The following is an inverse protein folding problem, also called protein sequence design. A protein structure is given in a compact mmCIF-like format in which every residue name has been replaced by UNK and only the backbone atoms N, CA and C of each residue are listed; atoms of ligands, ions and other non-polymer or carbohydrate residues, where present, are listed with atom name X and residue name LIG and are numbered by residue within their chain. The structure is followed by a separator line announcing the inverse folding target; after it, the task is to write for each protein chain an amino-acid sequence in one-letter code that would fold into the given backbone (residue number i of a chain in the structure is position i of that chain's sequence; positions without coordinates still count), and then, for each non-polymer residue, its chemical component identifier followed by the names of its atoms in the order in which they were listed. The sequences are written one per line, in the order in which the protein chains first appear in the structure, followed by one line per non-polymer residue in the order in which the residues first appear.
data_IF_506179785858
#
_entry.id   IF_506179785858
#
_cell.length_a   1.000
_cell.length_b   1.000
_cell.length_c   1.000
_cell.angle_alpha   90.00
_cell.angle_beta   90.00
_cell.angle_gamma   90.00
#
_symmetry.space_group_name_H-M   'P 1'
#
loop_
_entity.id
_entity.type
_entity.pdbx_description
1 polymer ?
#
# COMPACT_ATOMS: atom_id res chain seq x y z
N UNK A 1 -27.42 -29.27 -31.62
CA UNK A 1 -27.43 -30.07 -33.04
C UNK A 1 -26.97 -28.86 -33.60
N UNK A 2 -25.69 -28.24 -34.00
CA UNK A 2 -24.71 -29.48 -34.47
C UNK A 2 -23.08 -28.89 -34.08
N UNK A 3 -22.41 -29.67 -33.72
CA UNK A 3 -21.04 -29.22 -33.37
C UNK A 3 -20.38 -28.70 -35.27
N UNK A 4 -19.02 -27.82 -34.34
CA UNK A 4 -17.86 -28.03 -34.96
C UNK A 4 -16.55 -27.87 -34.46
N UNK A 5 -15.63 -28.29 -34.48
CA UNK A 5 -14.77 -28.68 -33.42
C UNK A 5 -13.41 -28.12 -34.30
N UNK A 6 -12.52 -27.35 -33.91
CA UNK A 6 -11.34 -27.74 -34.84
C UNK A 6 -10.30 -27.69 -33.80
N UNK A 7 -9.57 -28.56 -33.64
CA UNK A 7 -8.27 -28.95 -33.30
C UNK A 7 -7.10 -29.08 -33.90
N UNK A 8 -6.05 -27.85 -33.73
CA UNK A 8 -4.76 -28.27 -35.25
C UNK A 8 -3.38 -28.19 -33.78
N UNK A 9 -2.78 -29.34 -33.96
CA UNK A 9 -1.65 -30.16 -33.07
C UNK A 9 -0.62 -29.87 -34.11
N UNK A 10 0.90 -29.74 -33.52
CA UNK A 10 2.05 -29.74 -34.06
C UNK A 10 2.88 -29.00 -34.10
N UNK A 11 3.46 -28.61 -33.30
CA UNK A 11 4.76 -29.27 -32.59
C UNK A 11 6.35 -29.18 -34.14
N UNK A 12 6.96 -28.40 -34.35
CA UNK A 12 8.68 -28.41 -34.29
C UNK A 12 9.28 -28.14 -33.38
N UNK A 13 10.77 -28.84 -33.14
CA UNK A 13 11.96 -28.73 -32.29
C UNK A 13 12.77 -27.56 -33.42
N UNK A 14 13.69 -26.87 -33.26
CA UNK A 14 15.17 -27.28 -33.68
C UNK A 14 16.15 -26.72 -32.53
N UNK A 15 17.01 -27.55 -32.37
CA UNK A 15 17.83 -27.39 -31.05
C UNK A 15 19.21 -27.30 -32.18
N UNK A 16 20.01 -26.53 -31.81
CA UNK A 16 21.40 -26.01 -32.13
C UNK A 16 21.84 -25.16 -30.96
N UNK A 17 23.39 -25.69 -30.58
CA UNK A 17 24.36 -26.39 -30.26
C UNK A 17 25.84 -25.94 -29.60
N UNK A 18 26.42 -26.91 -29.48
CA UNK A 18 27.48 -26.46 -28.02
C UNK A 18 28.75 -25.56 -28.30
N UNK A 19 29.44 -25.28 -27.36
CA UNK A 19 30.93 -24.96 -27.43
C UNK A 19 31.42 -25.02 -25.98
N UNK A 20 31.94 -25.88 -26.01
CA UNK A 20 33.00 -25.82 -24.35
C UNK A 20 34.29 -25.38 -24.66
N UNK A 21 34.35 -24.90 -23.42
CA UNK A 21 35.77 -24.29 -22.61
C UNK A 21 37.06 -23.50 -23.76
N UNK A 22 37.89 -23.49 -22.89
CA UNK A 22 38.96 -24.24 -21.72
C UNK A 22 39.22 -23.80 -20.44
N UNK A 23 39.42 -24.78 -19.25
CA UNK A 23 40.12 -24.89 -18.71
C UNK A 23 41.45 -24.82 -18.57
N UNK A 24 41.88 -24.09 -17.57
CA UNK A 24 43.84 -23.42 -17.20
C UNK A 24 44.34 -24.29 -15.45
N UNK A 25 45.20 -25.19 -15.49
CA UNK A 25 45.61 -25.71 -14.63
C UNK A 25 46.42 -24.85 -13.88
N UNK A 26 46.48 -25.36 -12.70
CA UNK A 26 47.46 -25.56 -11.38
C UNK A 26 48.96 -26.06 -11.51
N UNK A 27 49.37 -25.53 -9.82
CA UNK A 27 50.88 -25.87 -9.59
C UNK A 27 51.50 -24.60 -9.57
N UNK A 28 52.43 -24.07 -8.59
CA UNK A 28 52.86 -24.95 -7.35
C UNK A 28 54.15 -23.70 -6.80
N UNK A 29 54.13 -23.99 -5.62
CA UNK A 29 55.00 -23.09 -4.08
C UNK A 29 56.75 -22.81 -5.22
N UNK A 30 57.47 -21.68 -4.33
CA UNK A 30 58.21 -22.35 -4.12
C UNK A 30 58.36 -21.73 -2.16
N UNK A 31 59.00 -22.44 -1.58
CA UNK A 31 59.59 -22.31 -0.02
C UNK A 31 61.09 -21.48 0.29
N UNK A 32 61.08 -20.23 0.69
CA UNK A 32 62.25 -20.00 1.13
C UNK A 32 62.09 -19.04 2.72
N UNK A 33 62.97 -19.42 3.82
CA UNK A 33 62.90 -19.78 4.93
C UNK A 33 63.17 -18.26 5.82
N UNK A 34 62.83 -18.07 6.57
CA UNK A 34 63.91 -17.49 7.56
C UNK A 34 63.97 -15.86 7.80
N UNK A 35 62.83 -14.74 8.68
CA UNK A 35 63.81 -14.49 10.00
C UNK A 35 62.61 -14.39 10.85
N UNK A 36 62.14 -14.07 12.32
CA UNK A 36 61.61 -13.62 13.20
C UNK A 36 62.48 -12.36 13.70
N UNK A 37 62.46 -11.30 14.10
CA UNK A 37 62.17 -11.24 15.55
C UNK A 37 60.94 -10.57 15.67
N UNK A 38 59.83 -11.28 16.73
CA UNK A 38 59.70 -10.65 17.92
C UNK A 38 59.27 -9.65 18.32
N UNK A 39 57.76 -9.06 18.09
CA UNK A 39 57.32 -8.16 19.45
C UNK A 39 55.65 -8.48 19.51
N UNK A 40 55.45 -8.45 20.72
CA UNK A 40 54.14 -9.13 21.30
C UNK A 40 53.12 -7.51 21.28
N UNK A 41 52.64 -7.30 19.97
CA UNK A 41 51.58 -6.46 20.48
C UNK A 41 50.37 -6.77 20.02
N UNK A 42 50.06 -7.63 21.06
CA UNK A 42 48.40 -8.06 21.22
C UNK A 42 47.49 -6.96 20.71
N UNK A 43 47.15 -7.01 19.68
CA UNK A 43 45.98 -6.07 19.23
C UNK A 43 44.68 -7.02 19.34
N UNK A 44 43.94 -6.46 20.87
CA UNK A 44 42.62 -7.14 20.74
C UNK A 44 41.76 -7.11 19.84
N UNK A 45 41.78 -7.93 19.11
CA UNK A 45 40.70 -7.64 17.94
C UNK A 45 39.33 -7.90 18.95
N UNK A 46 38.66 -6.72 19.02
CA UNK A 46 37.50 -6.67 19.77
C UNK A 46 36.47 -7.06 18.92
N UNK A 47 36.38 -8.38 19.01
CA UNK A 47 34.99 -9.12 18.50
C UNK A 47 34.20 -8.22 18.38
N UNK A 48 33.30 -7.96 17.68
CA UNK A 48 32.16 -6.93 17.44
C UNK A 48 31.05 -8.53 17.69
N UNK A 49 30.76 -8.50 18.68
CA UNK A 49 30.03 -9.75 18.97
C UNK A 49 28.34 -9.37 18.01
N UNK A 50 28.06 -9.54 16.84
CA UNK A 50 26.56 -9.06 16.34
C UNK A 50 25.77 -9.69 17.55
N UNK A 51 24.90 -8.88 18.43
CA UNK A 51 23.94 -9.40 18.91
C UNK A 51 23.21 -10.53 18.64
N UNK A 52 23.45 -11.61 19.83
CA UNK A 52 22.82 -12.56 19.70
C UNK A 52 21.49 -12.46 19.65
N UNK A 53 20.56 -12.22 18.74
CA UNK A 53 19.32 -11.97 18.42
C UNK A 53 19.11 -13.20 18.94
N UNK A 54 18.24 -13.37 20.00
CA UNK A 54 18.09 -14.46 20.89
C UNK A 54 16.34 -14.94 20.05
N UNK A 55 16.58 -16.07 19.49
CA UNK A 55 15.17 -16.87 18.79
C UNK A 55 14.24 -17.10 19.48
N UNK A 56 12.80 -16.19 19.56
CA UNK A 56 11.97 -16.03 20.48
C UNK A 56 11.59 -17.30 19.88
N UNK A 57 10.77 -18.01 20.97
CA UNK A 57 9.80 -19.29 20.77
C UNK A 57 8.96 -19.04 19.75
N UNK A 58 8.55 -19.83 18.73
CA UNK A 58 7.13 -20.09 17.90
C UNK A 58 6.07 -19.98 18.33
N UNK A 59 5.12 -19.03 17.89
CA UNK A 59 3.99 -18.63 18.77
C UNK A 59 2.72 -19.22 17.84
N UNK A 60 3.07 -20.00 17.05
CA UNK A 60 1.84 -20.34 15.99
C UNK A 60 2.58 -20.05 14.72
N UNK A 61 1.53 -20.91 13.72
CA UNK A 61 2.14 -20.93 12.03
C UNK A 61 1.64 -19.09 11.61
N UNK A 62 2.82 -18.99 10.41
CA UNK A 62 3.22 -17.76 10.25
C UNK A 62 2.85 -17.23 8.60
N UNK A 63 2.48 -16.57 7.93
CA UNK A 63 2.21 -16.57 6.55
C UNK A 63 3.55 -15.31 6.38
N UNK A 64 3.85 -15.67 4.97
CA UNK A 64 4.63 -14.38 4.61
C UNK A 64 4.23 -12.85 4.38
N UNK A 65 5.11 -12.07 5.17
CA UNK A 65 4.79 -10.80 5.39
C UNK A 65 4.01 -10.31 6.76
N UNK A 66 3.56 -11.33 7.10
CA UNK A 66 2.85 -11.31 8.60
C UNK A 66 4.26 -11.12 9.76
N UNK A 67 4.89 -10.99 9.62
CA UNK A 67 6.20 -10.83 10.38
C UNK A 67 6.91 -9.47 10.52
N UNK A 68 6.89 -8.40 11.26
CA UNK A 68 7.71 -7.20 11.76
C UNK A 68 8.52 -6.95 12.12
N UNK A 69 9.87 -6.65 12.24
CA UNK A 69 10.71 -6.12 13.25
C UNK A 69 11.08 -4.59 13.16
N UNK A 70 10.36 -3.93 14.76
CA UNK A 70 10.69 -2.80 14.66
C UNK A 70 11.94 -2.60 15.72
N UNK A 71 13.11 -2.63 15.41
CA UNK A 71 14.52 -2.79 15.84
C UNK A 71 14.45 -1.56 17.04
N UNK A 72 14.04 -0.48 16.56
CA UNK A 72 14.38 0.81 17.06
C UNK A 72 13.32 1.20 18.53
N UNK A 73 12.36 0.07 18.80
CA UNK A 73 11.48 -0.05 20.08
C UNK A 73 11.91 -1.14 20.50
N UNK A 74 12.95 -2.51 20.03
CA UNK A 74 12.77 -3.77 20.63
C UNK A 74 11.75 -4.34 20.36
N UNK A 75 10.65 -4.11 19.45
CA UNK A 75 9.73 -5.12 19.27
C UNK A 75 9.02 -5.87 18.47
N UNK A 76 8.65 -7.51 18.12
CA UNK A 76 8.31 -7.80 17.07
C UNK A 76 7.03 -7.93 16.94
N UNK A 77 6.03 -7.44 15.78
CA UNK A 77 4.46 -7.70 15.06
C UNK A 77 4.64 -9.06 15.09
N UNK A 78 3.25 -9.74 15.28
CA UNK A 78 3.14 -10.87 14.42
C UNK A 78 1.73 -11.33 14.32
N UNK A 79 1.09 -11.73 13.28
CA UNK A 79 -0.14 -12.12 12.99
C UNK A 79 -0.09 -13.41 12.85
N UNK A 80 -0.27 -14.58 13.60
CA UNK A 80 -0.01 -15.96 13.26
C UNK A 80 -2.01 -16.91 13.93
N UNK A 81 -1.45 -17.78 13.55
CA UNK A 81 -2.84 -18.33 13.13
C UNK A 81 -2.44 -19.63 14.47
N UNK A 82 -3.09 -20.40 15.26
CA UNK A 82 -3.29 -21.42 16.14
C UNK A 82 -4.45 -21.86 16.38
N UNK A 83 -4.04 -23.20 17.43
CA UNK A 83 -5.79 -23.65 17.79
C UNK A 83 -6.72 -23.23 18.32
N UNK A 84 -6.50 -22.01 18.41
CA UNK A 84 -7.32 -20.59 18.80
C UNK A 84 -8.07 -20.00 17.87
N UNK A 85 -7.49 -19.86 17.08
CA UNK A 85 -7.89 -19.72 15.68
C UNK A 85 -8.49 -20.45 14.20
N UNK A 86 -7.78 -20.98 14.59
CA UNK A 86 -8.59 -22.66 13.58
C UNK A 86 -10.01 -22.95 13.35
N UNK A 87 -10.20 -22.77 12.29
CA UNK A 87 -11.42 -23.11 11.60
C UNK A 87 -11.72 -24.93 11.27
N UNK A 88 -12.45 -25.45 11.95
CA UNK A 88 -12.38 -26.62 11.53
C UNK A 88 -12.52 -27.40 10.48
N UNK A 89 -13.24 -26.68 9.56
CA UNK A 89 -13.80 -27.12 7.76
C UNK A 89 -12.39 -26.28 6.95
N UNK A 90 -11.94 -24.69 7.32
CA UNK A 90 -11.27 -23.98 6.72
C UNK A 90 -9.97 -23.99 6.97
N UNK A 91 -9.52 -24.44 8.36
CA UNK A 91 -7.72 -24.92 8.67
C UNK A 91 -7.81 -23.22 9.01
N UNK A 92 -6.06 -23.27 9.38
CA UNK A 92 -5.54 -21.72 9.79
C UNK A 92 -5.90 -20.57 9.67
N UNK A 93 -6.51 -19.62 10.61
CA UNK A 93 -7.27 -18.22 10.25
C UNK A 93 -6.31 -17.47 11.11
N UNK A 94 -5.01 -16.92 10.27
CA UNK A 94 -4.37 -16.01 10.47
C UNK A 94 -4.90 -14.81 11.38
N UNK A 95 -5.62 -14.07 12.12
CA UNK A 95 -6.34 -13.31 12.96
C UNK A 95 -5.80 -13.08 14.78
N UNK A 96 -4.82 -13.90 15.06
CA UNK A 96 -4.33 -13.33 16.32
C UNK A 96 -2.89 -12.70 16.36
N UNK A 97 -3.07 -11.66 16.74
CA UNK A 97 -2.35 -10.08 16.83
C UNK A 97 -1.33 -10.40 17.78
N UNK A 98 -0.14 -10.61 17.92
CA UNK A 98 0.93 -10.38 18.77
C UNK A 98 1.78 -9.14 18.64
N UNK A 99 1.98 -8.65 19.55
CA UNK A 99 3.42 -7.46 19.79
C UNK A 99 3.92 -7.97 21.02
N UNK A 100 5.50 -8.44 20.79
CA UNK A 100 6.48 -9.04 21.78
C UNK A 100 8.12 -8.38 21.71
N UNK A 101 8.38 -7.86 22.95
CA UNK A 101 9.80 -7.67 23.06
C UNK A 101 10.66 -8.64 22.66
N UNK A 102 11.59 -8.04 21.92
CA UNK A 102 13.12 -8.97 21.38
C UNK A 102 13.99 -9.29 22.57
N UNK A 103 13.89 -8.19 24.08
CA UNK A 103 14.80 -8.75 24.92
C UNK A 103 14.87 -10.29 25.76
N UNK A 104 13.40 -10.34 25.88
CA UNK A 104 12.55 -11.14 27.06
C UNK A 104 11.82 -12.13 26.13
N UNK A 105 11.68 -12.13 24.87
CA UNK A 105 10.19 -12.66 24.42
C UNK A 105 8.80 -12.62 25.05
N UNK A 106 8.59 -11.49 25.58
CA UNK A 106 7.28 -11.62 26.76
C UNK A 106 6.59 -10.71 25.63
N UNK A 107 5.31 -11.48 25.47
CA UNK A 107 3.98 -10.56 24.75
C UNK A 107 3.60 -9.16 25.39
N UNK A 108 3.90 -8.02 24.32
CA UNK A 108 3.16 -6.80 25.23
C UNK A 108 2.04 -7.04 25.01
N UNK A 109 1.83 -6.83 24.07
CA UNK A 109 0.38 -7.02 23.23
C UNK A 109 -0.37 -8.19 22.79
N UNK A 110 -1.74 -8.28 23.10
CA UNK A 110 -2.54 -9.65 22.53
C UNK A 110 -3.97 -8.77 21.70
N UNK A 111 -3.90 -9.45 20.39
CA UNK A 111 -5.67 -9.30 20.11
C UNK A 111 -5.75 -10.54 19.29
N UNK A 112 -6.97 -11.27 19.27
CA UNK A 112 -7.95 -11.77 18.50
C UNK A 112 -8.73 -10.57 17.76
N UNK A 113 -8.02 -10.91 16.43
CA UNK A 113 -8.89 -10.32 15.38
C UNK A 113 -10.24 -10.96 15.48
N UNK A 114 -11.45 -10.04 14.84
CA UNK A 114 -12.84 -11.00 14.64
C UNK A 114 -12.21 -11.63 12.91
N UNK A 115 -13.34 -12.65 12.66
CA UNK A 115 -13.38 -13.04 10.90
C UNK A 115 -13.99 -11.92 10.34
N UNK A 116 -13.48 -11.27 9.41
CA UNK A 116 -13.45 -10.44 8.57
C UNK A 116 -15.03 -11.06 7.62
N UNK A 117 -14.13 -11.70 6.63
CA UNK A 117 -15.09 -11.95 5.36
C UNK A 117 -15.52 -13.71 5.76
N UNK A 118 -14.17 -14.45 5.85
CA UNK A 118 -14.24 -15.62 6.51
C UNK A 118 -12.83 -16.51 7.22
N UNK A 119 -13.01 -17.02 7.44
CA UNK A 119 -11.42 -17.88 8.34
C UNK A 119 -10.66 -18.01 7.29
N UNK A 120 -10.63 -18.26 6.39
CA UNK A 120 -9.52 -18.65 5.20
C UNK A 120 -9.46 -17.00 4.38
N UNK A 121 -9.76 -16.24 4.87
CA UNK A 121 -8.94 -14.66 4.59
C UNK A 121 -8.22 -14.58 5.70
N UNK A 122 -7.11 -14.30 5.59
CA UNK A 122 -6.13 -14.13 6.61
C UNK A 122 -6.08 -12.41 6.53
N UNK A 123 -5.76 -11.65 7.95
CA UNK A 123 -4.87 -10.50 8.39
C UNK A 123 -3.63 -10.22 7.45
N UNK A 124 -3.39 -9.75 7.21
CA UNK A 124 -1.98 -9.08 7.00
C UNK A 124 -1.25 -7.72 7.18
N UNK A 125 0.38 -7.76 7.79
CA UNK A 125 0.22 -7.13 8.15
C UNK A 125 1.19 -5.87 6.62
N UNK A 126 0.58 -4.55 6.79
CA UNK A 126 0.90 -3.76 5.83
C UNK A 126 2.42 -3.45 6.05
N UNK A 127 3.15 -3.11 4.28
CA UNK A 127 4.43 -2.90 4.25
C UNK A 127 4.43 -1.37 4.20
N UNK A 128 4.04 -0.24 5.41
CA UNK A 128 4.14 0.98 5.76
C UNK A 128 5.61 1.59 5.27
N UNK A 129 5.73 1.69 4.25
CA UNK A 129 7.19 2.41 3.82
C UNK A 129 7.47 4.05 4.35
N UNK A 130 6.62 4.54 5.13
CA UNK A 130 7.02 6.00 5.23
C UNK A 130 6.64 6.72 6.19
N UNK A 131 6.41 5.68 7.60
CA UNK A 131 6.03 6.36 8.61
C UNK A 131 6.56 5.88 9.78
N UNK A 132 8.15 6.24 9.69
CA UNK A 132 8.91 6.03 11.23
C UNK A 132 8.30 6.80 12.35
N UNK A 133 7.47 7.96 11.82
CA UNK A 133 7.29 9.22 12.75
C UNK A 133 6.41 8.81 13.69
N UNK A 134 5.14 8.49 13.29
CA UNK A 134 4.11 7.86 13.88
C UNK A 134 3.86 6.10 14.64
N UNK A 135 4.99 5.56 14.26
CA UNK A 135 5.43 4.29 14.55
C UNK A 135 4.01 3.13 14.70
N UNK A 136 3.13 3.52 13.31
CA UNK A 136 2.10 2.97 13.39
C UNK A 136 2.58 1.60 12.47
N UNK A 137 1.59 0.52 12.99
CA UNK A 137 1.50 -0.61 11.54
C UNK A 137 -0.01 -0.94 11.67
N UNK A 138 -0.27 -0.66 10.00
CA UNK A 138 -1.72 -1.05 9.84
C UNK A 138 -1.84 -2.43 9.46
N UNK A 139 -2.70 -3.28 9.62
CA UNK A 139 -2.71 -4.33 9.60
C UNK A 139 -4.60 -4.20 8.79
N UNK A 140 -4.44 -5.26 7.18
CA UNK A 140 -5.61 -5.23 6.32
C UNK A 140 -6.02 -6.42 6.48
N UNK A 141 -7.05 -6.83 6.64
CA UNK A 141 -8.13 -7.87 5.99
C UNK A 141 -9.05 -8.01 5.14
N UNK A 142 -10.35 -8.78 4.99
CA UNK A 142 -10.80 -8.40 3.99
C UNK A 142 -11.47 -7.23 3.38
N UNK A 143 -12.39 -6.91 3.77
CA UNK A 143 -13.03 -5.49 3.89
C UNK A 143 -12.68 -4.41 4.63
N UNK A 144 -12.41 -4.87 5.96
CA UNK A 144 -11.86 -3.74 6.79
C UNK A 144 -10.13 -4.13 7.21
N UNK A 145 -10.03 -2.96 8.06
CA UNK A 145 -8.36 -2.83 8.10
C UNK A 145 -8.60 -2.03 9.90
N UNK A 146 -7.00 -2.34 10.70
CA UNK A 146 -6.71 -2.14 11.68
C UNK A 146 -5.71 -0.90 11.60
N UNK A 147 -5.28 -0.38 12.57
CA UNK A 147 -4.15 0.49 12.65
C UNK A 147 -3.75 0.43 14.32
N UNK A 148 -2.67 -0.33 14.76
CA UNK A 148 -1.65 -0.55 15.67
C UNK A 148 -0.75 0.85 15.83
N UNK A 149 -1.04 1.22 17.36
CA UNK A 149 -0.13 2.07 17.69
C UNK A 149 0.96 1.68 18.28
N UNK A 150 2.24 1.55 17.76
CA UNK A 150 3.19 0.82 18.99
C UNK A 150 4.07 1.29 20.42
N UNK A 151 3.87 2.80 20.39
CA UNK A 151 4.44 3.58 21.39
C UNK A 151 3.57 2.87 22.54
N UNK A 152 1.63 3.64 22.11
CA UNK A 152 0.58 3.42 22.91
C UNK A 152 0.55 1.72 23.11
N UNK A 153 0.82 1.27 22.21
CA UNK A 153 0.49 -0.42 22.43
C UNK A 153 -1.48 -0.61 22.47
N UNK A 154 -1.57 0.12 21.48
CA UNK A 154 -3.13 -0.06 21.16
C UNK A 154 -4.10 0.17 19.99
N UNK A 155 -4.92 -1.30 19.71
CA UNK A 155 -5.37 -1.04 18.60
C UNK A 155 -6.62 0.22 18.15
N UNK A 156 -6.65 0.34 17.13
CA UNK A 156 -7.71 1.15 16.60
C UNK A 156 -9.30 -0.11 16.62
N UNK A 157 -10.45 1.30 16.51
CA UNK A 157 -11.72 0.18 16.22
C UNK A 157 -11.32 -0.28 14.41
N UNK A 158 -12.16 -1.10 13.92
CA UNK A 158 -12.19 -1.47 12.72
C UNK A 158 -12.54 -0.40 12.13
N UNK A 159 -11.70 0.20 10.38
CA UNK A 159 -11.85 0.90 9.59
C UNK A 159 -12.22 0.04 8.48
N UNK A 160 -13.04 0.36 7.84
CA UNK A 160 -13.91 0.50 6.79
C UNK A 160 -13.95 1.70 5.71
N UNK A 161 -13.51 1.35 4.76
CA UNK A 161 -13.10 2.12 3.00
C UNK A 161 -14.73 2.80 3.00
N UNK A 162 -14.79 4.01 2.61
CA UNK A 162 -15.85 4.64 2.28
C UNK A 162 -15.73 5.39 0.75
N UNK A 163 -16.25 4.94 0.02
CA UNK A 163 -16.56 5.70 -1.41
C UNK A 163 -17.63 6.77 -1.63
N UNK A 164 -17.69 7.43 -2.63
CA UNK A 164 -18.53 8.65 -2.64
C UNK A 164 -20.37 7.72 -3.05
N UNK A 165 -19.90 7.14 -4.48
CA UNK A 165 -21.10 6.39 -4.89
C UNK A 165 -20.90 4.58 -4.22
N UNK A 166 -22.09 4.34 -4.74
CA UNK A 166 -22.37 3.13 -4.07
C UNK A 166 -21.43 2.22 -5.02
N UNK A 167 -21.21 0.97 -4.29
CA UNK A 167 -20.28 0.05 -4.94
C UNK A 167 -20.86 -1.40 -5.10
N UNK A 168 -20.60 -2.48 -6.34
CA UNK A 168 -20.99 -3.48 -6.38
C UNK A 168 -20.30 -4.46 -6.52
N UNK A 169 -19.97 -5.68 -5.57
CA UNK A 169 -19.47 -6.96 -5.59
C UNK A 169 -19.49 -7.19 -7.03
N UNK A 170 -18.78 -7.11 -7.87
CA UNK A 170 -18.24 -8.48 -9.15
C UNK A 170 -18.35 -10.07 -8.57
N UNK A 171 -17.37 -10.17 -7.41
CA UNK A 171 -17.29 -11.30 -7.32
C UNK A 171 -16.78 -11.61 -6.04
N UNK A 172 -16.54 -12.81 -5.20
CA UNK A 172 -16.04 -13.12 -3.87
C UNK A 172 -14.93 -12.47 -3.73
N UNK A 173 -13.67 -12.13 -4.19
CA UNK A 173 -12.79 -11.26 -3.96
C UNK A 173 -12.66 -9.87 -4.12
N UNK A 174 -14.47 -9.32 -5.11
CA UNK A 174 -14.07 -7.51 -5.04
C UNK A 174 -14.49 -7.28 -3.24
N UNK A 175 -14.10 -6.00 -2.99
CA UNK A 175 -13.74 -5.42 -1.75
C UNK A 175 -12.36 -5.81 -0.85
N UNK A 176 -11.68 -6.44 -1.13
CA UNK A 176 -10.38 -7.32 -1.18
C UNK A 176 -9.78 -6.06 -0.93
N UNK A 177 -9.00 -5.44 0.60
CA UNK A 177 -8.08 -4.63 0.86
C UNK A 177 -6.70 -5.06 0.39
N UNK A 178 -6.12 -4.71 -1.17
CA UNK A 178 -4.84 -4.79 -1.45
C UNK A 178 -3.70 -4.26 -1.21
N UNK A 179 -3.44 -2.99 -1.10
CA UNK A 179 -2.59 -2.30 -0.46
C UNK A 179 -2.45 -0.80 0.46
N UNK A 180 -1.83 -1.03 0.99
CA UNK A 180 -1.99 0.77 1.93
C UNK A 180 -1.03 1.04 2.00
N UNK A 181 -0.40 2.39 1.75
CA UNK A 181 0.47 3.51 1.89
C UNK A 181 -0.24 4.54 2.62
N UNK A 182 0.90 4.89 3.66
CA UNK A 182 0.93 5.62 4.66
C UNK A 182 1.79 7.28 4.14
N UNK A 183 0.78 8.51 3.79
CA UNK A 183 1.33 9.46 3.23
C UNK A 183 1.48 10.81 4.00
N UNK A 184 2.25 11.39 4.83
CA UNK A 184 1.97 12.01 5.30
C UNK A 184 0.91 11.81 7.04
N UNK A 185 0.04 12.63 7.05
CA UNK A 185 -1.19 12.62 8.23
C UNK A 185 -1.86 11.60 7.75
N UNK A 186 -1.96 10.84 6.65
CA UNK A 186 -2.89 9.95 5.36
C UNK A 186 -2.22 8.27 5.70
N UNK A 187 -3.21 7.87 5.92
CA UNK A 187 -3.65 6.43 5.27
C UNK A 187 -4.35 6.21 4.10
N UNK A 188 -3.89 5.85 2.71
CA UNK A 188 -4.65 5.69 1.42
C UNK A 188 -4.33 4.15 1.10
N UNK A 189 -5.58 3.69 0.35
CA UNK A 189 -5.35 2.18 0.21
C UNK A 189 -6.03 2.11 -1.26
N UNK A 190 -6.06 1.07 -1.44
CA UNK A 190 -6.83 0.60 -2.40
C UNK A 190 -7.88 -0.56 -2.06
N UNK A 191 -9.06 -1.17 -2.71
CA UNK A 191 -9.63 -2.36 -2.95
C UNK A 191 -10.17 -2.57 -3.85
N UNK A 192 -10.05 -3.82 -4.07
CA UNK A 192 -10.28 -4.56 -5.49
C UNK A 192 -11.49 -4.61 -5.85
N UNK A 193 -11.94 -3.78 -7.20
CA UNK A 193 -12.79 -3.49 -8.13
C UNK A 193 -14.11 -2.45 -7.11
N UNK A 194 -13.60 -1.65 -5.84
CA UNK A 194 -14.06 -0.68 -5.08
C UNK A 194 -13.53 0.62 -5.38
N UNK A 195 -11.99 0.84 -5.72
CA UNK A 195 -11.23 1.86 -5.98
C UNK A 195 -10.51 2.35 -5.00
N UNK A 196 -9.67 3.35 -4.82
CA UNK A 196 -8.88 3.78 -3.57
C UNK A 196 -10.06 4.65 -2.39
N UNK A 197 -9.50 4.53 -1.45
CA UNK A 197 -9.83 4.95 -0.28
C UNK A 197 -8.84 5.86 0.34
N UNK A 198 -9.33 7.02 1.41
CA UNK A 198 -8.68 7.35 2.37
C UNK A 198 -8.88 7.51 3.92
N UNK A 199 -8.30 7.52 4.53
CA UNK A 199 -8.02 8.16 6.31
C UNK A 199 -6.98 9.09 6.45
N UNK A 200 -7.91 10.07 7.41
CA UNK A 200 -7.12 11.32 8.18
C UNK A 200 -6.82 10.22 9.28
N UNK A 201 -5.15 10.68 9.41
CA UNK A 201 -4.77 9.97 11.07
C UNK A 201 -4.54 11.33 12.18
N UNK A 202 -5.53 11.59 12.66
CA UNK A 202 -6.01 12.94 13.25
C UNK A 202 -5.32 12.79 14.90
N UNK A 203 -4.74 11.73 15.19
CA UNK A 203 -3.86 11.37 16.24
C UNK A 203 -3.68 10.06 16.77
N UNK A 204 -3.50 9.55 17.84
CA UNK A 204 -3.60 8.11 18.47
C UNK A 204 -4.72 7.56 18.69
N UNK A 205 -4.94 6.30 17.83
CA UNK A 205 -6.38 5.69 17.64
C UNK A 205 -7.69 6.69 16.87
N UNK A 206 -7.30 8.10 16.58
CA UNK A 206 -7.94 8.93 15.70
C UNK A 206 -8.14 8.57 14.28
N UNK A 207 -9.09 8.16 13.44
CA UNK A 207 -9.07 7.79 12.23
C UNK A 207 -10.20 8.10 11.53
N UNK A 208 -10.34 8.95 10.87
CA UNK A 208 -11.62 9.57 9.98
C UNK A 208 -11.27 8.84 8.54
N UNK A 209 -12.54 8.90 7.70
CA UNK A 209 -12.64 8.46 6.49
C UNK A 209 -12.99 9.25 5.37
N UNK A 210 -11.72 9.83 4.37
CA UNK A 210 -12.05 11.01 4.04
C UNK A 210 -12.72 10.31 2.59
N UNK A 211 -13.43 11.26 2.89
CA UNK A 211 -14.89 10.95 1.42
C UNK A 211 -13.96 11.76 -0.25
N UNK A 212 -13.79 10.95 -1.05
CA UNK A 212 -13.73 11.53 -2.35
C UNK A 212 -14.14 12.38 -2.48
N UNK A 213 -13.57 13.54 -2.89
CA UNK A 213 -14.10 14.80 -3.51
C UNK A 213 -14.87 14.66 -4.50
N UNK A 214 -14.36 14.21 -5.51
CA UNK A 214 -15.12 13.50 -6.65
C UNK A 214 -14.76 12.18 -7.26
N UNK A 215 -15.76 11.52 -8.03
CA UNK A 215 -15.76 10.39 -8.50
C UNK A 215 -15.93 10.53 -10.25
N UNK A 216 -15.59 9.55 -10.47
CA UNK A 216 -15.62 9.40 -12.16
C UNK A 216 -15.84 7.64 -12.04
N UNK A 217 -17.02 7.00 -12.89
CA UNK A 217 -17.22 6.24 -13.09
C UNK A 217 -16.62 5.43 -14.80
N UNK A 218 -15.67 4.85 -14.80
CA UNK A 218 -14.87 4.77 -15.55
C UNK A 218 -15.51 3.60 -16.54
N UNK A 219 -15.96 2.32 -15.65
CA UNK A 219 -17.01 1.20 -15.84
C UNK A 219 -18.25 0.87 -15.28
N UNK A 220 -19.31 1.27 -15.79
CA UNK A 220 -20.74 0.89 -14.97
C UNK A 220 -20.63 -0.19 -13.85
N UNK A 221 -20.77 0.83 -12.66
CA UNK A 221 -20.96 -0.02 -11.45
C UNK A 221 -19.40 -1.26 -10.94
N UNK A 222 -18.55 -1.14 -11.73
CA UNK A 222 -17.07 -1.94 -11.60
C UNK A 222 -15.74 -0.81 -11.78
N UNK A 223 -15.98 0.34 -11.62
CA UNK A 223 -14.45 0.93 -12.04
C UNK A 223 -14.42 2.40 -11.89
N UNK A 224 -13.88 3.00 -10.91
CA UNK A 224 -14.04 4.67 -10.46
C UNK A 224 -12.75 4.79 -10.06
N UNK A 225 -12.61 5.86 -11.03
CA UNK A 225 -11.14 7.20 -10.40
C UNK A 225 -11.95 7.65 -9.32
N UNK A 226 -10.68 8.27 -8.44
CA UNK A 226 -11.48 8.92 -7.14
C UNK A 226 -10.12 9.86 -7.15
N UNK A 227 -10.71 11.28 -6.75
CA UNK A 227 -10.15 12.74 -6.58
C UNK A 227 -10.46 12.75 -5.01
N UNK A 228 -9.34 12.96 -4.45
CA UNK A 228 -9.21 13.65 -3.15
C UNK A 228 -8.96 14.89 -2.65
N UNK A 229 -9.29 15.96 -2.01
CA UNK A 229 -9.09 17.02 -1.85
C UNK A 229 -8.62 16.85 0.25
N UNK A 230 -7.32 16.78 0.37
CA UNK A 230 -6.79 16.86 1.65
C UNK A 230 -6.49 17.84 2.47
N UNK A 231 -7.23 17.98 3.42
CA UNK A 231 -6.72 19.09 4.09
C UNK A 231 -5.91 19.17 5.19
N UNK A 232 -5.12 20.35 5.06
CA UNK A 232 -4.16 20.59 5.86
C UNK A 232 -4.82 21.49 7.11
N UNK A 233 -3.57 21.90 8.29
CA UNK A 233 -3.90 22.40 9.68
C UNK A 233 -4.45 23.91 9.04
N UNK A 234 -3.78 24.95 8.40
CA UNK A 234 -3.89 26.03 7.77
C UNK A 234 -5.22 26.00 6.84
N UNK A 235 -5.71 24.83 6.29
CA UNK A 235 -7.37 24.98 5.32
C UNK A 235 -6.55 25.28 4.03
N UNK A 236 -5.52 25.04 4.19
CA UNK A 236 -5.07 24.51 2.72
C UNK A 236 -5.58 23.42 1.97
N UNK A 237 -5.35 22.50 0.94
CA UNK A 237 -5.91 21.43 0.61
C UNK A 237 -4.61 21.01 -0.42
N UNK A 238 -4.28 19.43 -0.78
CA UNK A 238 -3.42 19.18 -1.44
C UNK A 238 -4.56 17.84 -2.25
N UNK A 239 -4.65 18.25 -3.67
CA UNK A 239 -5.16 17.02 -4.67
C UNK A 239 -4.66 15.84 -4.56
N UNK A 240 -5.11 14.89 -4.69
CA UNK A 240 -4.89 13.80 -4.75
C UNK A 240 -5.53 12.71 -5.89
N UNK A 241 -4.45 11.55 -6.70
CA UNK A 241 -5.10 10.91 -7.38
C UNK A 241 -4.51 9.60 -6.92
N UNK A 242 -4.64 9.14 -6.68
CA UNK A 242 -4.47 7.47 -5.85
C UNK A 242 -4.67 6.56 -7.37
N UNK A 243 -3.95 5.81 -7.14
CA UNK A 243 -3.70 4.61 -8.61
C UNK A 243 -3.38 3.72 -8.18
N UNK A 244 -3.78 1.57 -8.30
CA UNK A 244 -3.14 0.96 -8.12
C UNK A 244 -2.43 0.42 -9.23
N UNK A 245 -1.21 0.33 -9.38
CA UNK A 245 -0.69 -0.07 -10.45
C UNK A 245 -0.60 -1.78 -10.43
N UNK A 246 -1.24 -2.66 -11.35
CA UNK A 246 -1.82 -4.21 -10.97
C UNK A 246 -0.22 -4.78 -11.26
N UNK A 247 0.59 -4.15 -12.59
CA UNK A 247 2.01 -5.07 -12.68
C UNK A 247 2.70 -4.71 -11.62
N UNK A 248 3.25 -3.86 -11.11
CA UNK A 248 4.27 -3.00 -9.70
C UNK A 248 2.98 -3.63 -8.94
N UNK A 249 2.02 -4.20 -8.32
CA UNK A 249 1.48 -4.43 -7.11
C UNK A 249 2.06 -3.05 -6.42
N UNK A 250 1.85 -1.92 -6.89
CA UNK A 250 2.07 -0.52 -5.95
C UNK A 250 0.83 0.53 -6.17
N UNK A 251 0.40 1.30 -5.23
CA UNK A 251 -0.23 2.07 -4.74
C UNK A 251 0.41 3.56 -5.06
N UNK A 252 0.16 4.01 -6.49
CA UNK A 252 1.06 5.59 -6.82
C UNK A 252 -0.21 6.36 -6.27
N UNK A 253 0.61 7.23 -5.45
CA UNK A 253 -0.18 8.53 -4.61
C UNK A 253 -0.48 9.72 -5.81
N UNK A 254 0.34 10.10 -6.29
CA UNK A 254 -0.01 11.38 -7.87
C UNK A 254 -0.61 12.81 -7.41
N UNK A 255 0.07 13.21 -6.15
CA UNK A 255 -0.24 14.64 -5.88
C UNK A 255 -0.44 15.32 -7.07
N UNK A 256 -1.37 16.19 -6.50
CA UNK A 256 -1.42 17.12 -7.62
C UNK A 256 -0.92 18.59 -8.23
N UNK A 257 -0.40 19.01 -6.71
CA UNK A 257 0.58 20.10 -6.36
C UNK A 257 1.96 20.07 -5.37
N UNK A 258 2.34 21.00 -6.15
CA UNK A 258 3.94 20.67 -5.31
C UNK A 258 3.96 20.81 -3.76
N UNK A 259 2.40 21.87 -3.49
CA UNK A 259 2.84 22.31 -2.01
C UNK A 259 1.11 22.40 -1.68
N UNK A 260 0.50 22.25 -0.78
CA UNK A 260 -1.03 22.94 -0.57
C UNK A 260 -1.42 23.86 -0.70
N UNK A 261 -2.87 23.72 -1.72
CA UNK A 261 -3.04 25.34 -2.21
C UNK A 261 -4.40 26.10 -2.08
N UNK A 262 -4.78 27.00 -1.52
CA UNK A 262 -6.61 27.42 -1.50
C UNK A 262 -6.68 26.94 -2.32
N UNK A 263 -8.22 26.52 -2.32
CA UNK A 263 -9.10 26.18 -3.68
C UNK A 263 -10.82 26.83 -3.19
N UNK A 264 -11.39 27.16 -3.85
CA UNK A 264 -13.01 26.95 -3.41
C UNK A 264 -13.30 25.89 -3.75
N UNK A 265 -13.90 24.85 -2.71
CA UNK A 265 -14.49 23.66 -2.64
C UNK A 265 -15.97 23.73 -2.89
N UNK A 266 -16.55 25.04 -3.06
CA UNK A 266 -18.12 24.81 -3.47
C UNK A 266 -18.65 24.15 -4.72
N UNK A 267 -18.52 23.13 -4.90
CA UNK A 267 -18.95 22.43 -6.76
C UNK A 267 -20.17 22.08 -6.29
N UNK A 268 -21.28 21.74 -6.58
CA UNK A 268 -22.55 21.12 -6.54
C UNK A 268 -22.40 19.58 -6.66
N UNK A 269 -22.98 18.70 -6.18
CA UNK A 269 -22.89 17.49 -6.29
C UNK A 269 -23.12 16.91 -7.25
N UNK A 270 -23.90 17.52 -8.23
CA UNK A 270 -23.83 16.50 -9.51
C UNK A 270 -22.42 16.81 -10.78
N UNK A 271 -21.52 17.75 -10.19
CA UNK A 271 -20.33 18.14 -11.00
C UNK A 271 -19.08 17.41 -10.27
N UNK A 272 -19.47 16.55 -9.00
CA UNK A 272 -18.33 15.77 -8.30
C UNK A 272 -18.62 14.35 -8.77
N UNK A 273 -19.82 14.01 -9.60
CA UNK A 273 -20.44 12.34 -10.39
C UNK A 273 -19.89 12.91 -12.07
N UNK A 274 -18.55 13.59 -12.57
CA UNK A 274 -18.89 14.21 -14.32
C UNK A 274 -17.10 13.62 -14.04
N UNK A 275 -16.76 13.33 -15.36
CA UNK A 275 -15.40 12.96 -15.69
C UNK A 275 -14.67 14.27 -15.70
N UNK A 276 -14.75 15.45 -15.96
CA UNK A 276 -14.39 17.21 -16.06
C UNK A 276 -14.62 17.89 -14.59
N UNK A 277 -13.53 17.93 -14.16
CA UNK A 277 -14.16 18.74 -12.86
C UNK A 277 -13.12 20.30 -13.01
N UNK A 278 -13.78 21.33 -12.38
CA UNK A 278 -13.78 22.33 -12.69
C UNK A 278 -13.62 23.12 -11.10
N UNK A 279 -12.27 23.65 -10.48
CA UNK A 279 -12.04 24.10 -9.18
C UNK A 279 -11.23 25.30 -9.45
N UNK A 280 -12.05 26.46 -8.30
CA UNK A 280 -11.32 27.85 -8.62
C UNK A 280 -10.11 28.14 -7.25
N UNK A 281 -9.32 28.84 -8.01
CA UNK A 281 -8.34 29.72 -6.86
C UNK A 281 -9.07 31.34 -5.99
N UNK A 282 -8.68 31.58 -5.39
CA UNK A 282 -9.05 32.60 -4.56
C UNK A 282 -9.45 33.92 -5.42
N UNK A 283 -8.09 34.34 -6.55
CA UNK A 283 -8.09 34.89 -7.61
C UNK A 283 -9.60 34.74 -8.70
N UNK A 284 -10.00 33.69 -8.86
CA UNK A 284 -10.87 33.03 -9.75
C UNK A 284 -10.24 32.36 -11.32
N UNK A 285 -9.04 32.13 -10.80
CA UNK A 285 -8.49 31.15 -11.70
C UNK A 285 -9.34 29.87 -11.88
N UNK A 286 -8.96 29.30 -12.97
CA UNK A 286 -10.08 27.93 -13.32
C UNK A 286 -8.65 26.80 -12.98
N UNK A 287 -8.41 26.07 -12.45
CA UNK A 287 -8.18 24.41 -12.13
C UNK A 287 -9.02 23.67 -12.91
N UNK A 288 -8.76 22.71 -14.12
CA UNK A 288 -9.29 21.85 -14.81
C UNK A 288 -8.65 20.51 -14.42
N UNK A 289 -9.42 19.68 -13.98
CA UNK A 289 -8.90 18.14 -14.12
C UNK A 289 -9.77 17.53 -14.91
N UNK A 290 -9.32 16.22 -15.60
CA UNK A 290 -9.77 15.33 -16.09
C UNK A 290 -9.89 13.57 -15.41
N UNK A 291 -10.60 13.52 -14.48
CA UNK A 291 -10.76 12.63 -13.64
C UNK A 291 -10.26 10.83 -14.37
N UNK A 292 -11.24 10.99 -15.77
CA UNK A 292 -10.42 10.04 -16.61
C UNK A 292 -9.08 9.57 -16.57
N UNK A 293 -8.19 10.59 -17.09
CA UNK A 293 -6.49 10.91 -17.09
C UNK A 293 -6.16 10.88 -16.15
N UNK A 294 -6.64 11.04 -14.68
CA UNK A 294 -6.41 11.29 -13.70
C UNK A 294 -5.48 12.93 -12.95
N UNK A 295 -5.08 13.65 -14.31
CA UNK A 295 -4.62 14.63 -14.17
C UNK A 295 -5.26 15.97 -14.57
N UNK A 296 -4.31 17.03 -13.68
CA UNK A 296 -4.47 18.43 -14.23
C UNK A 296 -4.40 18.94 -15.43
N UNK A 297 -5.56 19.49 -16.09
CA UNK A 297 -5.76 20.01 -17.76
C UNK A 297 -5.48 21.36 -17.59
N UNK A 298 -4.24 21.59 -18.46
CA UNK A 298 -3.58 22.90 -18.98
C UNK A 298 -4.71 23.81 -19.76
N UNK A 299 -5.29 24.67 -19.04
CA UNK A 299 -6.00 25.60 -19.64
C UNK A 299 -5.18 26.41 -20.73
N UNK A 300 -6.01 27.01 -22.15
CA UNK A 300 -5.26 28.05 -22.71
C UNK A 300 -5.76 29.18 -21.53
N UNK A 301 -4.93 30.39 -21.87
CA UNK A 301 -5.02 31.58 -21.51
C UNK A 301 -6.39 31.89 -20.92
N UNK A 302 -6.95 32.15 -22.24
CA UNK A 302 -8.39 32.50 -22.23
C UNK A 302 -9.15 31.67 -21.39
N UNK A 303 -8.76 30.82 -21.18
CA UNK A 303 -9.82 29.68 -20.06
C UNK A 303 -9.53 29.58 -18.90
N UNK A 304 -8.40 30.45 -18.55
CA UNK A 304 -8.23 30.48 -16.95
C UNK A 304 -9.23 31.58 -15.94
N UNK A 305 -9.92 32.41 -16.73
CA UNK A 305 -10.36 33.45 -16.11
C UNK A 305 -12.23 33.13 -16.32
N UNK A 306 -11.94 32.84 -17.29
CA UNK A 306 -13.79 32.30 -18.08
C UNK A 306 -14.73 31.09 -17.02
N UNK A 307 -16.00 31.66 -17.13
CA UNK A 307 -16.96 30.93 -16.71
C UNK A 307 -16.71 29.32 -16.45
N UNK A 308 -17.11 28.28 -15.61
CA UNK A 308 -17.16 27.46 -15.53
C UNK A 308 -17.59 26.76 -16.47
N UNK A 309 -18.81 26.61 -17.28
CA UNK A 309 -19.74 26.33 -17.98
C UNK A 309 -18.60 26.21 -19.67
N UNK A 310 -17.97 27.48 -20.19
CA UNK A 310 -17.27 27.55 -21.21
C UNK A 310 -15.73 26.96 -20.63
N UNK A 311 -15.56 26.53 -19.75
CA UNK A 311 -14.41 25.46 -19.53
C UNK A 311 -14.43 24.47 -19.33
N UNK A 312 -15.91 23.87 -19.37
CA UNK A 312 -16.18 22.47 -19.40
C UNK A 312 -16.75 22.33 -20.88
N UNK A 313 -17.48 22.90 -21.46
CA UNK A 313 -17.43 22.63 -22.75
C UNK A 313 -16.20 22.46 -23.76
N UNK A 314 -15.21 23.48 -22.93
CA UNK A 314 -13.79 23.53 -23.95
C UNK A 314 -13.06 22.17 -23.93
N UNK A 315 -13.74 21.80 -22.45
CA UNK A 315 -12.91 20.22 -21.90
C UNK A 315 -13.46 19.04 -22.62
N UNK A 316 -14.66 18.86 -23.16
CA UNK A 316 -16.07 17.86 -23.75
C UNK A 316 -15.13 18.20 -25.10
N UNK A 317 -15.39 19.29 -25.77
CA UNK A 317 -14.29 19.24 -26.85
C UNK A 317 -12.93 18.87 -27.39
N UNK A 318 -12.30 19.39 -26.53
CA UNK A 318 -10.33 19.09 -26.86
C UNK A 318 -9.89 17.89 -26.38
N UNK A 319 -10.89 16.89 -25.23
CA UNK A 319 -10.28 15.96 -24.49
C UNK A 319 -11.11 14.85 -24.68
N UNK A 320 -10.51 13.89 -25.71
CA UNK A 320 -11.71 12.45 -25.98
C UNK A 320 -11.49 11.61 -24.88
#
# INVERSE_FOLDING_TARGET
MRFLSILFVGLLLSLIGCQPAPSGNDRTTPTVQDSLPSNPDTAEVESYQQPLQRQCPEVGSLLEGNRLVVEDLGLEVLLVADSATADPELGPSHRRLLVRSLEDCAIRFERLLPVDRSPDYPYHLSDITYNKAHRLVALRGFSRLYVLDLEALTLSPPLQPRFLNERYAEDAQSGAILRLEVWEDYLVGYARDMGTFVFRLTGPQRFEAVMPFAEFEVLEGERYNSFFLLSTDDGRVQGLFPEYDFKEKALKLNPLFSSPVELSTNVPRSARNNRFLVLRYPDGRALALDLLQKEKVELPEALKAAPTREVLEWLQQNRR
#
